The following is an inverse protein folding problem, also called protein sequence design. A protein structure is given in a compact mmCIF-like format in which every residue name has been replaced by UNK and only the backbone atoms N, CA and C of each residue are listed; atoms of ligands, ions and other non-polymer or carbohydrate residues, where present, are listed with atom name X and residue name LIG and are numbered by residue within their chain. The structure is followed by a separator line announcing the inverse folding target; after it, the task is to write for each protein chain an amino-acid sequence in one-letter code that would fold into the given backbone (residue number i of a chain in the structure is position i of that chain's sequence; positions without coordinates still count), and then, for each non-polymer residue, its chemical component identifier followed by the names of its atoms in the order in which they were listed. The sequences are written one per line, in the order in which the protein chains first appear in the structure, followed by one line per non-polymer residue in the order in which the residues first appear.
data_IF_280695894231
#
_entry.id   IF_280695894231
#
_cell.length_a   1.000
_cell.length_b   1.000
_cell.length_c   1.000
_cell.angle_alpha   90.00
_cell.angle_beta   90.00
_cell.angle_gamma   90.00
#
_symmetry.space_group_name_H-M   'P 1'
#
loop_
_entity.id
_entity.type
_entity.pdbx_description
1 polymer ?
#
# COMPACT_ATOMS: atom_id res chain seq x y z
N UNK A 1 -9.21 -7.15 -26.44
CA UNK A 1 -9.41 -6.37 -25.43
C UNK A 1 -9.26 -5.34 -24.36
N UNK A 2 -8.85 -4.11 -24.96
CA UNK A 2 -8.56 -2.70 -23.92
C UNK A 2 -9.79 -2.63 -23.32
N UNK A 3 -9.15 -1.37 -22.10
CA UNK A 3 -10.38 -0.72 -21.47
C UNK A 3 -10.97 -1.04 -20.49
N UNK A 4 -10.25 -0.74 -19.02
CA UNK A 4 -10.54 -0.04 -17.99
C UNK A 4 -9.53 0.37 -17.22
N UNK A 5 -10.09 1.87 -17.74
CA UNK A 5 -9.25 3.21 -16.75
C UNK A 5 -10.42 3.51 -15.79
N UNK A 6 -9.97 3.47 -14.85
CA UNK A 6 -10.79 4.66 -13.67
C UNK A 6 -9.59 5.33 -13.44
N UNK A 7 -9.33 6.56 -13.40
CA UNK A 7 -10.17 7.81 -13.72
C UNK A 7 -10.32 8.17 -12.61
N UNK A 8 -9.91 9.19 -11.93
CA UNK A 8 -9.69 10.19 -10.91
C UNK A 8 -10.67 11.32 -10.74
N UNK A 9 -11.83 10.49 -10.15
CA UNK A 9 -13.43 11.75 -10.53
C UNK A 9 -13.40 12.91 -9.93
N UNK A 10 -12.47 13.56 -8.91
CA UNK A 10 -12.30 14.41 -8.54
C UNK A 10 -11.25 15.01 -7.72
N UNK A 11 -11.05 15.82 -7.14
CA UNK A 11 -10.10 16.40 -6.48
C UNK A 11 -10.68 16.66 -5.24
N UNK A 12 -10.25 16.46 -3.58
CA UNK A 12 -10.61 16.57 -2.81
C UNK A 12 -10.27 17.73 -2.36
N UNK A 13 -10.63 18.41 -1.22
CA UNK A 13 -10.48 19.36 -0.27
C UNK A 13 -8.63 19.47 -0.03
N UNK A 14 -8.36 18.28 0.03
CA UNK A 14 -7.22 18.45 1.00
C UNK A 14 -5.84 18.03 -0.85
N UNK A 15 -7.01 18.30 -1.96
CA UNK A 15 -6.19 18.30 -2.80
C UNK A 15 -5.42 16.99 -3.62
N UNK A 16 -5.81 15.67 -3.00
CA UNK A 16 -5.75 14.35 -3.40
C UNK A 16 -6.95 13.78 -4.07
N UNK A 17 -6.51 13.07 -5.39
CA UNK A 17 -6.84 12.65 -6.21
C UNK A 17 -8.71 11.60 -5.43
N UNK A 18 -9.50 11.54 -5.71
CA UNK A 18 -10.25 10.82 -5.23
C UNK A 18 -10.43 9.26 -6.28
N UNK A 19 -9.73 8.69 -5.95
CA UNK A 19 -9.17 7.32 -6.39
C UNK A 19 -10.47 6.12 -6.46
N UNK A 20 -11.48 5.93 -6.79
CA UNK A 20 -12.54 5.34 -6.88
C UNK A 20 -12.30 3.42 -6.72
N UNK A 21 -11.30 2.45 -7.37
CA UNK A 21 -10.92 1.81 -6.79
C UNK A 21 -9.02 1.51 -6.91
N UNK A 22 -8.38 1.53 -5.99
CA UNK A 22 -6.94 1.56 -5.41
C UNK A 22 -6.36 0.91 -5.95
N UNK A 23 -7.52 -0.64 -6.01
CA UNK A 23 -6.80 -2.23 -6.17
C UNK A 23 -6.35 -2.28 -7.40
N UNK A 24 -6.87 -1.32 -8.71
CA UNK A 24 -7.05 -1.60 -9.60
C UNK A 24 -6.07 -0.45 -10.92
N UNK A 25 -5.30 0.44 -10.31
CA UNK A 25 -4.40 0.99 -10.38
C UNK A 25 -3.41 0.02 -10.91
N UNK A 26 -3.16 0.71 -12.58
CA UNK A 26 -2.07 0.66 -13.16
C UNK A 26 -0.74 0.69 -12.10
N UNK A 27 0.48 -0.19 -12.72
CA UNK A 27 1.69 0.40 -12.16
C UNK A 27 2.45 1.32 -12.00
N UNK A 28 1.97 1.95 -13.65
CA UNK A 28 2.72 3.24 -13.97
C UNK A 28 1.94 4.52 -12.89
N UNK A 29 0.59 4.30 -13.09
CA UNK A 29 -0.20 5.14 -12.58
C UNK A 29 -0.32 4.65 -11.41
N UNK A 30 0.16 3.81 -10.84
CA UNK A 30 0.53 3.30 -9.13
C UNK A 30 1.89 4.44 -8.42
N UNK A 31 2.86 4.04 -9.23
CA UNK A 31 3.70 4.95 -8.53
C UNK A 31 3.79 6.45 -8.56
N UNK A 32 3.32 7.40 -9.64
CA UNK A 32 3.19 8.76 -9.89
C UNK A 32 1.74 9.43 -8.83
N UNK A 33 0.73 8.33 -8.84
CA UNK A 33 -0.36 8.31 -7.26
C UNK A 33 0.48 8.17 -6.16
N UNK A 34 0.90 6.92 -5.66
CA UNK A 34 1.59 7.30 -4.48
C UNK A 34 2.59 8.16 -3.95
N UNK A 35 3.65 8.85 -4.68
CA UNK A 35 3.83 9.70 -4.28
C UNK A 35 3.50 10.93 -3.93
N UNK A 36 2.31 11.06 -4.72
CA UNK A 36 1.13 12.65 -4.42
C UNK A 36 0.47 11.72 -2.96
N UNK A 37 -0.26 10.72 -2.59
CA UNK A 37 -0.54 10.33 -1.26
C UNK A 37 0.36 10.32 -0.39
N UNK A 38 2.04 10.04 -0.46
CA UNK A 38 2.75 10.26 0.33
C UNK A 38 2.66 11.90 0.87
N UNK A 39 3.49 12.47 -0.02
CA UNK A 39 3.28 14.32 -0.22
C UNK A 39 2.44 14.63 0.60
N UNK A 40 1.34 14.07 0.59
CA UNK A 40 -0.27 14.69 1.35
C UNK A 40 -0.20 14.10 3.09
N UNK A 41 0.26 12.52 2.78
CA UNK A 41 -0.18 12.41 3.90
C UNK A 41 1.49 12.65 5.22
N UNK A 42 2.77 13.36 4.82
CA UNK A 42 3.23 13.57 5.53
C UNK A 42 3.07 14.99 5.84
N UNK A 43 2.30 15.44 5.61
CA UNK A 43 1.77 16.84 5.84
C UNK A 43 0.37 17.26 6.59
N UNK A 44 -0.98 16.20 6.44
CA UNK A 44 -2.12 15.82 6.84
C UNK A 44 -1.91 15.24 8.42
N UNK A 45 -2.73 16.15 9.40
CA UNK A 45 -2.83 15.77 10.54
C UNK A 45 -3.20 14.56 10.87
N UNK A 46 -2.69 13.91 11.59
CA UNK A 46 -2.93 12.49 11.76
C UNK A 46 -4.72 12.21 12.47
N UNK A 47 -5.27 11.27 12.44
CA UNK A 47 -6.80 11.23 12.78
C UNK A 47 -7.66 12.08 11.93
N UNK A 48 -7.00 12.77 11.04
CA UNK A 48 -8.52 13.52 10.08
C UNK A 48 -8.87 12.46 8.81
N UNK A 49 -10.11 12.57 8.90
CA UNK A 49 -10.95 11.65 7.62
C UNK A 49 -9.75 12.27 6.46
N UNK A 50 -9.34 12.92 6.43
CA UNK A 50 -8.16 13.33 4.89
C UNK A 50 -7.00 12.13 5.38
N UNK A 51 -6.37 12.10 6.22
CA UNK A 51 -5.35 11.53 6.46
C UNK A 51 -5.51 9.97 6.61
N UNK A 52 -6.96 9.57 7.12
CA UNK A 52 -7.25 8.08 6.88
C UNK A 52 -7.41 7.69 5.19
N UNK A 53 -7.73 8.58 4.58
CA UNK A 53 -7.72 8.62 3.31
C UNK A 53 -6.93 8.23 2.70
N UNK A 54 -6.07 9.14 2.65
CA UNK A 54 -4.56 9.08 1.95
C UNK A 54 -3.75 7.78 2.39
N UNK A 55 -3.83 7.06 4.10
CA UNK A 55 -3.25 5.86 4.20
C UNK A 55 -4.09 5.00 3.42
N UNK A 56 -5.22 4.83 3.78
CA UNK A 56 -6.38 3.59 3.17
C UNK A 56 -6.26 3.31 1.85
N UNK A 57 -5.92 4.44 1.14
CA UNK A 57 -5.65 4.49 -0.37
C UNK A 57 -4.36 3.79 -0.74
N UNK A 58 -3.06 4.10 -0.26
CA UNK A 58 -1.88 3.62 0.08
C UNK A 58 -1.90 2.08 0.49
N UNK A 59 -2.63 1.61 1.08
CA UNK A 59 -2.62 0.37 1.71
C UNK A 59 -3.24 -0.45 0.48
N UNK A 60 -4.62 -0.01 0.08
CA UNK A 60 -5.47 -0.53 -0.81
C UNK A 60 -4.49 -0.78 -2.62
N UNK A 61 -3.88 -0.10 -2.63
CA UNK A 61 -2.60 0.09 -3.98
C UNK A 61 -1.68 -0.79 -3.76
N UNK A 62 -0.92 -1.20 -2.83
CA UNK A 62 -0.07 -2.39 -2.22
C UNK A 62 -0.32 -3.67 -1.97
N UNK A 63 -1.97 -4.10 -1.92
CA UNK A 63 -1.90 -5.13 -1.57
C UNK A 63 -1.77 -6.50 -2.21
N UNK A 64 -1.19 -6.07 -3.70
CA UNK A 64 -1.04 -7.24 -4.51
C UNK A 64 0.48 -7.61 -4.06
N UNK A 65 1.45 -6.10 -3.32
CA UNK A 65 2.73 -6.39 -3.10
C UNK A 65 2.79 -7.67 -1.77
N UNK A 66 1.79 -7.22 -0.76
CA UNK A 66 1.95 -8.49 0.34
C UNK A 66 1.66 -9.61 -0.36
N UNK A 67 0.79 -9.83 -0.90
CA UNK A 67 0.40 -10.90 -1.72
C UNK A 67 1.70 -12.13 -2.69
N UNK A 68 2.22 -10.68 -3.04
CA UNK A 68 3.32 -11.08 -3.99
C UNK A 68 4.72 -11.74 -2.95
N UNK A 69 4.73 -10.79 -1.92
CA UNK A 69 5.64 -11.43 -1.15
C UNK A 69 5.67 -12.24 0.06
N UNK A 70 4.04 -13.12 0.02
CA UNK A 70 3.74 -14.10 1.51
C UNK A 70 3.90 -15.08 0.27
N UNK A 71 3.62 -14.84 -1.36
CA UNK A 71 4.10 -16.38 -2.00
C UNK A 71 5.12 -17.00 -1.88
N UNK A 72 6.32 -16.26 -1.04
CA UNK A 72 7.59 -16.89 -0.83
C UNK A 72 7.23 -17.78 0.15
N UNK A 73 6.55 -17.90 0.75
CA UNK A 73 5.79 -18.65 1.96
C UNK A 73 5.39 -20.18 1.68
N UNK A 74 4.98 -20.19 0.47
CA UNK A 74 3.52 -21.60 0.25
C UNK A 74 4.08 -23.02 0.36
N UNK A 75 4.77 -23.22 1.25
CA UNK A 75 4.71 -24.54 1.77
C UNK A 75 4.16 -25.35 2.52
N UNK A 76 2.72 -24.59 2.85
CA UNK A 76 1.77 -24.70 3.74
C UNK A 76 0.64 -24.41 3.41
N UNK A 77 -0.76 -24.90 3.50
CA UNK A 77 -1.83 -24.82 3.02
C UNK A 77 -2.34 -23.98 2.98
N UNK A 78 -3.67 -23.36 2.00
CA UNK A 78 -4.73 -22.59 1.85
C UNK A 78 -4.96 -22.02 3.09
N UNK A 79 -5.47 -22.14 4.12
CA UNK A 79 -5.76 -21.52 5.17
C UNK A 79 -4.80 -20.97 6.13
N UNK A 80 -3.55 -21.15 5.99
CA UNK A 80 -1.90 -20.46 6.26
C UNK A 80 -1.54 -19.28 5.47
N UNK A 81 -1.98 -19.89 4.19
CA UNK A 81 -1.59 -18.06 3.05
C UNK A 81 -2.39 -17.20 3.74
N UNK A 82 -3.86 -17.01 4.14
CA UNK A 82 -4.37 -16.01 4.37
C UNK A 82 -4.19 -15.23 5.68
N UNK A 83 -3.46 -16.25 6.54
CA UNK A 83 -2.71 -15.90 7.98
C UNK A 83 -1.88 -14.94 7.41
N UNK A 84 -0.81 -15.69 6.78
CA UNK A 84 0.19 -14.90 6.35
C UNK A 84 0.26 -13.43 5.47
N UNK A 85 -0.68 -13.41 4.82
CA UNK A 85 -1.40 -12.43 4.21
C UNK A 85 -1.67 -10.86 4.87
N UNK A 86 -2.11 -11.80 6.03
CA UNK A 86 -2.80 -10.46 7.04
C UNK A 86 -1.67 -10.04 8.16
N UNK A 87 -1.01 -11.24 7.99
CA UNK A 87 0.57 -10.36 9.19
C UNK A 87 1.47 -9.89 7.99
N UNK A 88 1.34 -10.22 7.17
CA UNK A 88 2.00 -9.80 5.83
C UNK A 88 1.57 -8.08 5.74
N UNK A 89 0.29 -7.99 5.83
CA UNK A 89 -0.35 -6.32 5.49
C UNK A 89 -0.13 -5.55 7.06
N UNK A 90 0.17 -6.29 8.14
CA UNK A 90 0.69 -5.28 9.10
C UNK A 90 2.41 -4.61 9.11
N UNK A 91 2.84 -5.66 8.41
CA UNK A 91 4.05 -5.08 7.80
C UNK A 91 4.02 -3.80 6.64
N UNK A 92 3.12 -3.86 5.80
CA UNK A 92 2.71 -2.77 4.81
C UNK A 92 2.20 -1.52 5.64
N UNK A 93 1.18 -2.05 6.66
CA UNK A 93 0.68 -0.68 7.26
C UNK A 93 1.84 -0.23 7.76
N UNK A 94 3.05 -0.53 8.64
CA UNK A 94 3.89 -0.27 9.35
C UNK A 94 5.30 0.47 8.58
N UNK A 95 5.44 -0.16 7.55
CA UNK A 95 6.01 0.33 6.30
C UNK A 95 5.29 1.94 5.37
N UNK A 96 4.35 1.99 5.64
CA UNK A 96 3.64 3.16 5.62
C UNK A 96 3.11 4.57 6.10
N UNK A 97 3.69 3.88 7.58
CA UNK A 97 3.21 4.70 8.81
C UNK A 97 4.95 5.43 8.86
N UNK A 98 5.73 4.80 8.19
CA UNK A 98 7.51 5.12 8.68
C UNK A 98 7.89 5.64 7.18
N UNK A 99 7.53 5.66 6.16
CA UNK A 99 7.94 6.01 4.36
C UNK A 99 8.11 7.24 4.88
N UNK A 100 9.37 7.71 4.41
CA UNK A 100 9.96 9.34 3.81
C UNK A 100 9.96 9.71 2.69
N UNK A 101 9.19 9.57 1.71
CA UNK A 101 9.70 10.85 0.25
C UNK A 101 11.02 11.07 0.39
N UNK A 102 11.45 12.47 0.98
CA UNK A 102 12.34 12.80 1.38
C UNK A 102 13.94 12.21 0.84
N UNK A 103 13.56 10.78 1.48
CA UNK A 103 14.88 9.61 1.51
C UNK A 103 14.80 8.98 -0.06
N UNK A 104 14.09 9.49 -0.90
CA UNK A 104 14.86 9.13 -2.66
C UNK A 104 14.71 7.68 -2.79
N UNK A 105 13.89 7.00 -1.79
CA UNK A 105 13.94 5.26 -2.16
C UNK A 105 12.36 5.21 -2.40
N UNK A 106 12.60 4.03 -3.47
CA UNK A 106 10.89 3.63 -3.93
C UNK A 106 10.15 2.82 -3.04
N UNK A 107 9.12 3.71 -3.14
CA UNK A 107 8.38 2.52 -1.63
C UNK A 107 8.31 1.20 -1.57
N UNK A 108 8.46 0.22 -2.70
CA UNK A 108 8.51 -1.05 -2.53
C UNK A 108 9.91 -1.54 -2.15
N UNK A 109 10.95 -1.11 -2.47
CA UNK A 109 11.78 -1.29 -1.95
C UNK A 109 12.19 -0.90 -0.53
N UNK A 110 11.44 -0.11 0.11
CA UNK A 110 11.26 -0.11 1.81
C UNK A 110 9.81 -0.88 2.33
N UNK A 111 9.13 -1.20 1.76
CA UNK A 111 7.92 -2.10 2.45
C UNK A 111 8.78 -3.23 2.25
N UNK A 112 9.28 -4.13 1.51
CA UNK A 112 9.29 -5.60 1.81
C UNK A 112 9.90 -6.39 2.68
N UNK A 113 10.76 -5.53 2.91
CA UNK A 113 11.85 -6.28 4.20
C UNK A 113 10.39 -5.41 5.72
N UNK A 114 9.74 -4.68 5.73
CA UNK A 114 9.20 -4.76 6.67
C UNK A 114 7.67 -5.79 6.86
N UNK A 115 7.65 -6.02 5.07
CA UNK A 115 6.30 -7.29 5.05
C UNK A 115 6.93 -8.24 5.34
N UNK A 116 8.02 -9.18 4.70
CA UNK A 116 9.06 -10.32 5.35
C UNK A 116 9.24 -10.33 6.62
N UNK A 117 9.38 -9.50 7.32
CA UNK A 117 10.00 -9.53 8.50
C UNK A 117 8.89 -9.60 9.47
N UNK A 118 7.75 -9.25 9.32
CA UNK A 118 6.48 -9.59 9.91
C UNK A 118 5.95 -10.99 9.94
N UNK A 119 5.63 -11.60 8.82
CA UNK A 119 5.82 -12.27 8.42
C UNK A 119 6.59 -13.89 9.04
N UNK A 120 8.06 -13.12 9.03
CA UNK A 120 9.23 -14.26 9.65
C UNK A 120 9.03 -14.29 11.17
N UNK A 121 8.26 -13.09 11.67
CA UNK A 121 7.92 -12.98 13.52
C UNK A 121 6.70 -14.25 13.80
N UNK A 122 6.02 -14.37 12.89
CA UNK A 122 4.80 -14.94 12.71
C UNK A 122 5.14 -16.71 12.95
N UNK A 123 6.15 -16.87 12.51
CA UNK A 123 6.93 -18.23 12.20
C UNK A 123 7.47 -18.76 13.56
N UNK A 124 8.20 -17.89 13.99
CA UNK A 124 8.88 -17.94 15.62
C UNK A 124 8.15 -18.07 17.06
#
# INVERSE_FOLDING_TARGET
MAVMTTTATGTRASGLPDVVDPSKVAPKDARDLSRLFFAQLATLEEGTPEHSYARNTLIEMNMSLVRYAAGRFRSRGPEEMEDIVQVGMIGLIKAIDRFELSREAEFTSFAIPYIVGEIKRFFR
#
